data_IF_708841204599
#
_entry.id   IF_708841204599
#
_cell.length_a   1.000
_cell.length_b   1.000
_cell.length_c   1.000
_cell.angle_alpha   90.00
_cell.angle_beta   90.00
_cell.angle_gamma   90.00
#
_symmetry.space_group_name_H-M   'P 1'
#
loop_
_entity.id
_entity.type
_entity.pdbx_description
1 polymer ?
#
# COMPACT_ATOMS: atom_id res chain seq x y z
N UNK A 1 -19.44 7.78 -7.36
CA UNK A 1 -17.78 6.94 -7.01
C UNK A 1 -17.74 6.32 -8.79
N UNK A 2 -16.35 6.96 -9.25
CA UNK A 2 -15.79 6.61 -10.29
C UNK A 2 -15.10 5.16 -10.09
N UNK A 3 -14.34 4.76 -10.73
CA UNK A 3 -13.35 3.64 -10.56
C UNK A 3 -11.70 4.41 -10.31
N UNK A 4 -11.58 5.42 -10.46
CA UNK A 4 -10.39 6.42 -10.66
C UNK A 4 -10.54 6.73 -9.35
N UNK A 5 -11.74 6.68 -8.31
CA UNK A 5 -11.90 7.45 -6.88
C UNK A 5 -12.31 6.17 -6.78
N UNK A 6 -12.31 5.13 -7.16
CA UNK A 6 -11.77 4.35 -6.05
C UNK A 6 -10.45 3.41 -5.80
N UNK A 7 -9.69 3.87 -6.81
CA UNK A 7 -8.64 3.55 -6.97
C UNK A 7 -8.00 4.34 -6.28
N UNK A 8 -7.92 5.52 -6.29
CA UNK A 8 -6.98 6.67 -5.13
C UNK A 8 -7.21 6.17 -3.94
N UNK A 9 -8.70 6.21 -3.73
CA UNK A 9 -9.19 5.38 -2.25
C UNK A 9 -8.93 4.37 -1.57
N UNK A 10 -9.07 3.12 -2.32
CA UNK A 10 -8.72 1.67 -1.58
C UNK A 10 -7.35 1.21 -2.05
N UNK A 11 -6.64 1.80 -3.34
CA UNK A 11 -5.29 1.39 -3.77
C UNK A 11 -4.63 0.72 -2.36
N UNK A 12 -4.63 1.16 -1.53
CA UNK A 12 -3.41 1.05 -0.46
C UNK A 12 -4.08 -0.11 0.51
N UNK A 13 -5.25 0.27 0.87
CA UNK A 13 -6.16 -0.83 2.02
C UNK A 13 -5.54 -1.98 1.15
N UNK A 14 -6.23 -2.71 -0.40
CA UNK A 14 -6.27 -3.11 -1.00
C UNK A 14 -4.45 -3.84 -0.73
N UNK A 15 -3.63 -3.30 -0.86
CA UNK A 15 -2.01 -3.58 -1.22
C UNK A 15 -1.87 -4.12 0.02
N UNK A 16 -2.64 -3.31 1.51
CA UNK A 16 -1.45 -3.86 2.70
C UNK A 16 -2.43 -4.65 3.15
N UNK A 17 -4.03 -5.45 2.88
CA UNK A 17 -4.07 -6.43 2.64
C UNK A 17 -3.52 -8.14 2.29
N UNK A 18 -3.19 -7.71 1.40
CA UNK A 18 -2.40 -8.85 0.30
C UNK A 18 -1.13 -8.49 1.05
N UNK A 19 -0.11 -7.33 1.14
CA UNK A 19 1.13 -7.76 2.07
C UNK A 19 1.05 -8.32 3.63
N UNK A 20 0.33 -7.95 4.19
CA UNK A 20 0.06 -8.94 5.01
C UNK A 20 -0.02 -10.40 4.86
N UNK A 21 -0.96 -10.68 3.78
CA UNK A 21 -0.71 -12.28 3.93
C UNK A 21 -0.02 -13.02 3.66
N UNK A 22 0.82 -12.30 1.98
CA UNK A 22 2.05 -13.01 1.53
C UNK A 22 3.09 -12.62 1.40
N UNK A 23 3.42 -11.68 2.26
CA UNK A 23 4.65 -10.93 2.63
C UNK A 23 5.57 -10.15 1.15
N UNK A 24 4.96 -10.33 0.28
CA UNK A 24 5.40 -9.82 -0.78
C UNK A 24 4.76 -8.85 -1.83
N UNK A 25 5.78 -7.31 -1.67
CA UNK A 25 5.55 -6.13 -2.39
C UNK A 25 4.71 -6.08 -3.60
N UNK A 26 6.11 -6.52 -4.18
CA UNK A 26 6.08 -6.23 -5.79
C UNK A 26 5.15 -7.55 -6.21
N UNK A 27 4.70 -8.28 -6.04
CA UNK A 27 3.75 -9.66 -6.15
C UNK A 27 2.41 -8.90 -5.71
N UNK A 28 1.98 -8.42 -4.33
CA UNK A 28 1.10 -7.71 -3.79
C UNK A 28 0.14 -6.52 -5.23
N UNK A 29 1.27 -6.00 -5.26
CA UNK A 29 1.24 -4.78 -6.41
C UNK A 29 0.63 -5.31 -7.53
N UNK A 30 1.19 -6.09 -8.12
CA UNK A 30 1.02 -6.57 -9.57
C UNK A 30 -0.60 -7.02 -9.63
N UNK A 31 -0.79 -7.70 -8.21
CA UNK A 31 -1.84 -8.95 -8.29
C UNK A 31 -3.08 -7.29 -7.97
N UNK A 32 -2.94 -6.49 -7.46
CA UNK A 32 -3.90 -5.14 -6.97
C UNK A 32 -4.21 -4.70 -8.40
N UNK A 33 -3.34 -3.82 -9.25
CA UNK A 33 -3.10 -3.69 -10.53
C UNK A 33 -3.78 -4.30 -11.17
N UNK A 34 -3.75 -6.16 -11.74
CA UNK A 34 -4.60 -6.97 -12.19
C UNK A 34 -6.00 -7.12 -12.00
N UNK A 35 -6.42 -7.07 -10.75
CA UNK A 35 -7.58 -7.06 -9.46
C UNK A 35 -8.47 -5.49 -10.58
N UNK A 36 -7.80 -4.30 -10.67
CA UNK A 36 -8.25 -2.91 -11.14
C UNK A 36 -8.28 -3.40 -12.92
N UNK A 37 -7.57 -3.68 -13.20
CA UNK A 37 -7.64 -4.18 -14.85
C UNK A 37 -8.90 -4.73 -15.23
N UNK A 38 -9.18 -5.93 -14.42
CA UNK A 38 -10.39 -6.94 -14.53
C UNK A 38 -11.52 -5.80 -14.24
N UNK A 39 -11.47 -5.43 -12.87
CA UNK A 39 -12.62 -4.23 -13.03
C UNK A 39 -13.23 -3.12 -14.30
N UNK A 40 -11.91 -2.75 -14.55
CA UNK A 40 -12.32 -1.81 -15.84
C UNK A 40 -12.92 -2.89 -17.15
N UNK A 41 -12.43 -3.88 -17.08
CA UNK A 41 -13.50 -4.88 -18.06
C UNK A 41 -14.80 -5.38 -17.66
N UNK A 42 -14.92 -5.47 -16.53
CA UNK A 42 -16.03 -6.49 -15.86
C UNK A 42 -17.07 -5.00 -15.61
N UNK A 43 -16.79 -4.18 -14.63
CA UNK A 43 -17.87 -3.97 -14.04
C UNK A 43 -18.98 -2.46 -15.22
N UNK A 44 -18.23 -2.35 -16.04
CA UNK A 44 -19.55 -1.60 -17.23
C UNK A 44 -20.56 -2.71 -18.34
N UNK A 45 -20.25 -4.02 -17.37
CA UNK A 45 -20.85 -4.88 -18.59
C UNK A 45 -21.89 -5.50 -17.23
N UNK A 46 -21.16 -6.15 -16.57
CA UNK A 46 -22.29 -6.75 -15.06
C UNK A 46 -22.67 -5.73 -14.02
N UNK A 47 -22.10 -4.56 -14.25
CA UNK A 47 -22.90 -3.81 -12.97
C UNK A 47 -21.36 -3.57 -11.87
N UNK A 48 -21.85 -2.73 -11.17
CA UNK A 48 -20.31 -2.71 -9.98
C UNK A 48 -20.99 -3.47 -8.51
N UNK A 49 -20.40 -4.53 -8.28
CA UNK A 49 -20.34 -5.16 -7.13
C UNK A 49 -21.26 -4.43 -6.07
N UNK A 50 -21.83 -5.31 -4.78
CA UNK A 50 -22.52 -4.57 -3.82
C UNK A 50 -21.31 -4.08 -2.94
N UNK A 51 -20.07 -4.61 -3.11
CA UNK A 51 -18.93 -4.79 -2.11
C UNK A 51 -17.82 -4.69 -2.64
N UNK A 52 -17.23 -3.70 -3.83
CA UNK A 52 -15.89 -2.88 -4.60
C UNK A 52 -14.33 -3.69 -4.19
N UNK A 53 -14.90 -3.02 -2.67
CA UNK A 53 -13.19 -3.24 -1.99
C UNK A 53 -13.00 -5.04 -1.28
N UNK A 54 -13.85 -5.83 -1.36
CA UNK A 54 -13.86 -6.87 -1.05
C UNK A 54 -14.03 -7.64 -2.39
N UNK A 55 -14.72 -7.66 -3.09
CA UNK A 55 -14.49 -8.30 -4.63
C UNK A 55 -12.81 -7.83 -5.18
N UNK A 56 -12.40 -6.40 -4.75
CA UNK A 56 -10.79 -6.17 -5.40
C UNK A 56 -10.02 -7.43 -4.61
N UNK A 57 -10.07 -7.50 -3.83
CA UNK A 57 -9.26 -8.52 -2.79
C UNK A 57 -9.14 -9.45 -3.29
N UNK A 58 -10.23 -9.93 -2.83
CA UNK A 58 -10.56 -11.72 -3.92
C UNK A 58 -9.80 -11.66 -4.81
N UNK A 59 -10.63 -10.71 -5.91
CA UNK A 59 -9.63 -11.12 -7.11
C UNK A 59 -8.14 -11.21 -7.34
N UNK A 60 -7.75 -9.70 -6.60
CA UNK A 60 -6.35 -9.39 -6.34
C UNK A 60 -5.68 -11.08 -5.75
N UNK A 61 -6.21 -11.47 -4.30
CA UNK A 61 -5.68 -12.87 -3.82
C UNK A 61 -5.36 -14.05 -5.14
N UNK A 62 -6.54 -13.92 -6.05
CA UNK A 62 -6.67 -15.28 -7.10
C UNK A 62 -4.80 -15.07 -7.96
N UNK A 63 -5.29 -13.92 -8.15
CA UNK A 63 -3.75 -13.42 -8.99
C UNK A 63 -2.74 -13.39 -8.25
N UNK A 64 -2.38 -13.59 -7.03
CA UNK A 64 -1.15 -13.50 -6.33
C UNK A 64 -0.89 -15.04 -6.72
N UNK A 65 -2.18 -15.90 -6.03
CA UNK A 65 -1.70 -17.63 -6.32
C UNK A 65 -1.29 -18.06 -7.32
N UNK A 66 -2.21 -17.58 -8.98
CA UNK A 66 -1.65 -17.64 -9.89
C UNK A 66 -0.70 -17.61 -10.41
N UNK A 67 -0.29 -16.12 -10.21
CA UNK A 67 1.22 -15.78 -10.24
C UNK A 67 2.48 -17.18 -9.61
N UNK A 68 1.92 -17.31 -8.31
CA UNK A 68 2.72 -17.79 -7.64
C UNK A 68 3.43 -19.74 -8.39
N UNK A 69 1.97 -20.06 -8.94
CA UNK A 69 1.87 -21.58 -9.50
C UNK A 69 2.52 -21.56 -10.56
N UNK A 70 2.42 -20.21 -10.97
CA UNK A 70 2.81 -20.01 -12.68
C UNK A 70 4.89 -20.13 -12.47
N UNK A 71 5.02 -19.63 -11.06
CA UNK A 71 6.70 -19.45 -11.02
C UNK A 71 6.98 -20.78 -10.83
N UNK A 72 6.02 -21.47 -9.97
CA UNK A 72 6.69 -23.00 -9.59
C UNK A 72 6.57 -24.08 -10.51
N UNK A 73 5.49 -24.09 -11.56
CA UNK A 73 5.35 -24.60 -12.80
C UNK A 73 6.93 -24.62 -13.70
N UNK A 74 7.63 -23.20 -13.56
CA UNK A 74 8.78 -23.11 -14.12
C UNK A 74 10.30 -23.93 -13.36
N UNK A 75 10.04 -23.79 -11.94
CA UNK A 75 10.73 -24.30 -11.25
C UNK A 75 10.98 -25.47 -10.92
N UNK A 76 9.82 -26.51 -11.33
CA UNK A 76 9.36 -27.97 -10.72
C UNK A 76 9.43 -28.22 -9.54
N UNK A 77 8.50 -27.67 -8.77
CA UNK A 77 8.00 -27.87 -7.25
C UNK A 77 7.33 -28.30 -7.09
N UNK A 78 7.21 -28.99 -5.85
CA UNK A 78 5.80 -30.23 -5.68
C UNK A 78 4.65 -29.69 -5.20
N UNK A 79 3.35 -31.02 -5.05
CA UNK A 79 2.52 -30.70 -4.58
C UNK A 79 1.90 -30.19 -3.36
N UNK A 80 2.79 -30.63 -2.28
CA UNK A 80 2.81 -29.58 -0.88
C UNK A 80 2.49 -28.36 -1.04
N UNK A 81 3.11 -27.40 -2.30
CA UNK A 81 2.96 -25.84 -2.04
C UNK A 81 1.79 -25.73 -2.90
N UNK A 82 1.38 -26.29 -3.55
CA UNK A 82 0.00 -26.16 -4.30
C UNK A 82 -1.20 -26.36 -2.98
N UNK A 83 -0.97 -27.47 -2.10
CA UNK A 83 -1.75 -27.48 -1.08
C UNK A 83 -1.67 -26.35 -0.22
N UNK A 84 -0.34 -25.68 0.23
CA UNK A 84 -0.39 -24.40 0.82
C UNK A 84 -1.18 -23.23 -0.14
N UNK A 85 -0.91 -23.06 -1.14
CA UNK A 85 -2.13 -21.82 -1.76
C UNK A 85 -3.14 -22.16 -2.11
N UNK A 86 -4.01 -22.91 -1.60
CA UNK A 86 -5.10 -23.49 -2.09
C UNK A 86 -5.56 -23.12 -0.35
N UNK A 87 -4.62 -23.27 0.75
CA UNK A 87 -5.08 -22.80 1.98
C UNK A 87 -5.14 -21.41 1.89
N UNK A 88 -4.19 -20.85 1.85
CA UNK A 88 -4.34 -19.36 1.33
C UNK A 88 -5.71 -18.53 0.99
N UNK A 89 -6.00 -19.35 -0.32
CA UNK A 89 -7.44 -19.17 -1.14
C UNK A 89 -8.92 -19.22 -0.27
N UNK A 90 -8.99 -20.56 0.49
CA UNK A 90 -10.26 -20.51 1.32
C UNK A 90 -9.76 -19.73 2.82
N UNK A 91 -9.17 -18.98 3.09
CA UNK A 91 -9.45 -17.93 4.60
C UNK A 91 -9.99 -17.02 3.91
N UNK A 92 -10.74 -16.35 3.99
CA UNK A 92 -11.23 -14.69 4.18
C UNK A 92 -10.23 -13.51 3.85
N UNK A 93 -9.99 -13.12 3.00
CA UNK A 93 -9.12 -11.79 3.41
C UNK A 93 -10.01 -10.38 3.16
N UNK A 94 -10.19 -9.89 4.56
CA UNK A 94 -10.69 -8.90 4.67
C UNK A 94 -9.47 -7.46 4.75
N UNK A 95 -10.08 -6.36 4.10
CA UNK A 95 -8.80 -5.39 4.38
C UNK A 95 -9.13 -4.98 6.22
N UNK A 96 -8.13 -4.94 6.79
CA UNK A 96 -8.23 -4.85 8.28
C UNK A 96 -7.90 -3.41 8.43
N UNK A 97 -8.57 -2.30 9.40
CA UNK A 97 -8.42 -1.25 9.77
C UNK A 97 -6.87 -0.81 10.05
N UNK A 98 -6.22 -2.03 10.58
CA UNK A 98 -5.05 -2.14 10.92
C UNK A 98 -3.58 -1.97 9.35
N UNK A 99 -3.87 -2.86 8.97
CA UNK A 99 -3.60 -2.85 7.78
C UNK A 99 -2.36 -2.06 6.92
N UNK A 100 -3.43 -1.13 6.84
CA UNK A 100 -2.58 0.56 6.56
C UNK A 100 -1.65 0.95 7.28
N UNK A 101 -1.89 0.87 8.55
CA UNK A 101 -1.13 1.18 9.47
C UNK A 101 0.54 0.38 9.74
N UNK A 102 0.30 -0.91 9.48
CA UNK A 102 1.44 -1.80 9.38
C UNK A 102 2.37 -1.62 8.43
N UNK A 103 1.65 -1.20 7.03
CA UNK A 103 2.22 -1.08 5.66
C UNK A 103 3.37 0.37 5.63
N UNK A 104 2.12 1.12 6.45
CA UNK A 104 3.44 2.67 6.64
C UNK A 104 4.42 2.71 7.70
N UNK A 105 4.13 1.81 8.90
CA UNK A 105 5.51 1.75 10.03
C UNK A 105 6.54 0.58 9.02
N UNK A 106 6.12 -0.20 7.84
CA UNK A 106 7.23 -0.99 7.12
C UNK A 106 8.08 0.07 6.16
N UNK A 107 7.26 1.23 5.72
CA UNK A 107 7.14 2.22 4.54
C UNK A 107 8.38 3.08 5.28
N UNK A 108 8.34 3.55 6.67
CA UNK A 108 9.14 4.21 7.54
C UNK A 108 10.01 3.99 8.34
N UNK A 109 10.58 2.08 7.82
CA UNK A 109 11.65 1.89 8.77
C UNK A 109 12.92 2.92 8.24
N UNK A 110 13.79 2.79 9.57
CA UNK A 110 15.06 3.79 9.64
C UNK A 110 16.02 2.74 8.62
N UNK A 111 15.90 1.69 8.33
CA UNK A 111 16.78 1.01 7.04
C UNK A 111 16.60 1.99 5.84
N UNK A 112 15.24 2.78 5.45
CA UNK A 112 14.91 3.45 4.15
C UNK A 112 15.16 4.66 4.30
N UNK A 113 15.92 4.94 3.42
CA UNK A 113 16.43 6.84 3.29
C UNK A 113 15.28 7.35 3.12
N UNK A 114 15.04 9.11 4.04
CA UNK A 114 14.22 9.52 4.13
C UNK A 114 13.29 9.30 2.97
N UNK A 115 13.83 10.35 1.93
CA UNK A 115 13.22 10.35 0.68
C UNK A 115 12.76 9.36 -0.32
N UNK A 116 12.95 7.98 0.48
CA UNK A 116 12.04 6.82 -0.12
C UNK A 116 11.54 6.09 0.81
N UNK A 117 11.11 6.46 2.16
CA UNK A 117 9.93 6.19 3.14
C UNK A 117 9.03 7.25 2.61
N UNK A 118 9.05 8.68 2.37
CA UNK A 118 8.22 9.55 1.56
C UNK A 118 7.55 8.74 0.29
N UNK A 119 8.44 8.78 -0.26
CA UNK A 119 7.72 8.31 -2.29
C UNK A 119 7.37 6.80 -2.21
N UNK A 120 7.80 6.02 -1.32
CA UNK A 120 7.16 4.39 -1.31
C UNK A 120 5.81 4.95 -0.52
N UNK A 121 5.78 5.44 0.53
CA UNK A 121 4.41 5.81 1.05
C UNK A 121 3.46 6.54 0.43
N UNK A 122 3.53 7.28 -0.55
CA UNK A 122 2.94 8.11 -1.42
C UNK A 122 2.71 7.33 -2.27
N UNK A 123 3.26 6.53 -3.06
CA UNK A 123 2.75 5.70 -4.38
C UNK A 123 2.03 4.58 -3.73
N UNK A 124 2.38 3.93 -2.24
CA UNK A 124 1.90 2.56 -1.13
C UNK A 124 0.22 2.84 -0.90
N UNK A 125 -0.07 3.95 -0.05
CA UNK A 125 -0.74 4.52 1.09
C UNK A 125 -1.44 5.48 0.09
N UNK A 126 -0.65 6.26 -0.55
CA UNK A 126 -1.65 7.97 -1.13
C UNK A 126 -2.15 7.34 -2.45
N UNK A 127 -1.95 6.51 -3.00
CA UNK A 127 -2.22 5.77 -4.85
C UNK A 127 -1.55 7.00 -5.98
N UNK A 128 -0.48 7.15 -5.39
CA UNK A 128 -0.10 8.21 -6.11
C UNK A 128 1.01 7.46 -7.42
N UNK A 129 0.59 7.81 -8.70
CA UNK A 129 1.41 7.29 -10.04
C UNK A 129 2.93 7.96 -9.76
N UNK A 130 4.29 7.21 -10.33
CA UNK A 130 5.04 7.51 -10.07
C UNK A 130 5.24 8.71 -10.81
N UNK A 131 4.99 9.31 -11.68
CA UNK A 131 4.91 10.28 -12.69
C UNK A 131 4.86 11.77 -11.77
N UNK A 132 3.70 11.02 -10.89
CA UNK A 132 3.21 12.56 -9.95
C UNK A 132 4.16 12.96 -8.52
N UNK A 133 4.59 11.74 -8.07
CA UNK A 133 5.65 11.84 -7.22
C UNK A 133 6.86 11.94 -7.82
N UNK A 134 7.38 11.67 -9.14
CA UNK A 134 8.80 12.09 -9.41
C UNK A 134 8.54 13.41 -9.42
N UNK A 135 7.40 14.46 -10.08
CA UNK A 135 7.62 16.07 -10.15
C UNK A 135 7.67 16.29 -8.62
N UNK A 136 6.68 15.70 -8.24
CA UNK A 136 6.89 16.68 -6.21
C UNK A 136 8.31 16.00 -5.87
N UNK A 137 9.45 15.14 -5.93
CA UNK A 137 10.50 15.11 -5.62
C UNK A 137 11.81 15.81 -6.47
N UNK A 138 11.31 16.74 -7.76
CA UNK A 138 11.73 17.18 -9.17
C UNK A 138 12.50 16.23 -9.72
N UNK A 139 12.31 14.96 -9.78
CA UNK A 139 13.23 13.99 -10.10
C UNK A 139 12.72 13.83 -11.47
N UNK A 140 13.82 13.17 -12.51
CA UNK A 140 13.13 11.94 -13.63
C UNK A 140 12.11 11.04 -13.07
N UNK A 141 11.61 10.51 -13.97
CA UNK A 141 10.43 9.84 -13.69
C UNK A 141 11.45 8.51 -13.34
N UNK A 142 12.47 7.95 -14.61
CA UNK A 142 13.17 6.25 -13.92
C UNK A 142 13.85 6.72 -12.89
N UNK A 143 14.29 7.71 -12.52
CA UNK A 143 14.92 8.09 -11.09
C UNK A 143 14.56 7.38 -9.93
N UNK A 144 12.81 8.26 -9.87
CA UNK A 144 11.89 7.76 -8.86
C UNK A 144 11.90 6.35 -8.81
N UNK A 145 11.26 5.63 -10.23
CA UNK A 145 10.93 4.36 -10.05
C UNK A 145 12.14 3.26 -9.42
N UNK A 146 13.16 3.80 -9.96
CA UNK A 146 14.56 3.16 -9.62
C UNK A 146 14.62 3.07 -7.74
N UNK A 147 13.89 4.25 -7.52
CA UNK A 147 13.90 4.75 -5.88
C UNK A 147 13.16 3.71 -5.32
N UNK A 148 12.06 3.41 -5.94
CA UNK A 148 10.79 2.61 -5.20
C UNK A 148 11.07 1.31 -5.59
N UNK A 149 11.80 1.05 -6.82
CA UNK A 149 12.15 -0.84 -6.79
C UNK A 149 13.47 -1.21 -5.34
N UNK A 150 13.82 0.15 -5.25
CA UNK A 150 14.86 0.02 -4.01
C UNK A 150 14.52 -0.18 -2.96
N UNK A 151 14.03 0.67 -2.80
CA UNK A 151 12.80 0.44 -1.50
C UNK A 151 12.41 -0.33 -1.10
N UNK A 152 11.36 -1.26 -2.16
CA UNK A 152 10.91 -2.20 -2.02
C UNK A 152 12.01 -3.79 -1.77
N UNK A 153 12.95 -3.32 -2.21
CA UNK A 153 13.75 -4.69 -2.79
C UNK A 153 14.52 -4.75 -1.40
N UNK A 154 15.18 -3.51 -0.73
CA UNK A 154 15.51 -2.90 1.04
C UNK A 154 14.53 -3.36 2.34
N UNK A 155 13.28 -3.29 1.75
CA UNK A 155 12.71 -3.54 2.45
C UNK A 155 12.47 -5.80 2.48
N UNK A 156 12.61 -6.37 1.94
CA UNK A 156 12.86 -7.48 1.18
C UNK A 156 13.44 -8.28 1.59
N UNK A 157 14.94 -7.73 1.65
CA UNK A 157 16.21 -8.41 1.69
C UNK A 157 16.53 -7.87 3.26
N UNK A 158 16.21 -6.75 4.07
CA UNK A 158 16.54 -6.77 5.45
C UNK A 158 15.30 -7.49 6.00
N UNK A 159 14.42 -8.02 5.38
CA UNK A 159 13.40 -8.88 6.36
C UNK A 159 12.03 -8.03 7.20
N UNK A 160 11.72 -6.50 6.78
CA UNK A 160 11.41 -6.01 7.49
C UNK A 160 9.94 -6.10 7.51
N UNK A 161 9.39 -6.90 9.14
CA UNK A 161 8.17 -7.46 9.35
C UNK A 161 6.91 -6.12 9.36
N UNK A 162 5.69 -6.74 8.16
CA UNK A 162 4.95 -6.10 7.84
C UNK A 162 3.76 -5.90 9.62
N UNK A 163 4.13 -5.47 10.38
CA UNK A 163 3.22 -5.03 12.07
C UNK A 163 3.53 -3.58 12.38
N UNK A 164 2.77 -3.67 13.50
CA UNK A 164 3.08 -2.12 13.89
C UNK A 164 4.34 -2.70 15.24
N UNK A 165 5.22 -2.16 15.09
CA UNK A 165 6.65 -2.24 16.20
C UNK A 165 6.16 -2.47 17.68
N UNK A 166 6.81 -2.96 17.99
CA UNK A 166 7.32 -3.37 19.73
C UNK A 166 7.63 -1.98 20.22
N UNK A 167 7.03 -1.46 21.80
CA UNK A 167 7.81 -0.35 22.04
C UNK A 167 8.86 0.11 22.24
N UNK A 168 10.01 -0.71 21.85
CA UNK A 168 11.65 -0.24 21.76
C UNK A 168 11.83 0.18 20.09
N UNK A 169 10.99 0.25 19.26
CA UNK A 169 11.27 0.27 17.70
C UNK A 169 10.64 1.41 17.37
N UNK A 170 9.05 1.93 18.37
CA UNK A 170 7.85 2.39 17.90
C UNK A 170 8.33 3.83 18.21
N UNK A 171 9.48 4.79 18.78
CA UNK A 171 9.78 5.87 18.72
C UNK A 171 10.45 6.40 17.29
N UNK A 172 11.71 5.69 16.94
CA UNK A 172 12.20 6.19 15.55
C UNK A 172 11.41 6.00 14.60
N UNK A 173 10.55 5.08 14.31
CA UNK A 173 9.59 4.91 13.91
C UNK A 173 8.58 5.97 13.17
N UNK A 174 7.51 6.31 14.55
CA UNK A 174 6.97 6.78 15.08
C UNK A 174 7.02 8.52 14.20
N UNK A 175 8.03 8.90 14.77
CA UNK A 175 9.03 10.27 14.14
C UNK A 175 8.51 10.20 12.39
N UNK A 176 9.51 9.11 12.24
CA UNK A 176 9.36 9.18 10.59
C UNK A 176 7.84 9.09 10.09
N UNK A 177 7.10 8.08 10.72
CA UNK A 177 5.08 8.22 10.24
C UNK A 177 4.76 9.90 10.41
N UNK A 178 4.91 9.92 11.42
CA UNK A 178 3.86 11.85 11.63
C UNK A 178 4.62 12.34 10.55
N UNK A 179 5.84 12.59 10.24
CA UNK A 179 6.48 13.50 9.58
C UNK A 179 6.14 13.12 8.33
N UNK A 180 6.08 11.65 7.73
CA UNK A 180 5.29 11.12 5.90
C UNK A 180 3.67 11.47 6.43
N UNK A 181 3.03 11.35 7.17
CA UNK A 181 1.55 11.66 7.70
C UNK A 181 1.55 13.41 7.12
N UNK A 182 2.19 14.27 7.65
CA UNK A 182 2.33 15.66 7.52
C UNK A 182 2.68 15.86 6.29
N UNK A 183 3.34 15.06 5.67
CA UNK A 183 3.44 15.44 4.02
C UNK A 183 2.59 15.32 3.21
N UNK A 184 2.33 14.30 3.23
CA UNK A 184 1.00 13.74 2.37
C UNK A 184 0.10 14.63 2.76
N UNK A 185 -0.55 15.05 3.78
CA UNK A 185 -1.35 16.07 3.95
C UNK A 185 -1.21 17.17 3.65
N UNK A 186 0.16 18.05 3.50
CA UNK A 186 0.62 18.88 2.38
C UNK A 186 0.53 19.15 1.65
N UNK A 187 1.22 17.47 0.51
CA UNK A 187 1.14 17.51 -0.82
C UNK A 187 -0.67 17.44 -1.35
N UNK A 188 -1.74 17.07 -0.12
CA UNK A 188 -2.74 16.98 -0.54
C UNK A 188 -3.47 18.41 -0.25
N UNK A 189 -3.23 19.32 0.56
CA UNK A 189 -3.93 20.86 0.87
C UNK A 189 -3.32 21.56 -0.08
N UNK A 190 -2.12 21.81 -0.11
CA UNK A 190 -0.77 22.50 -1.62
C UNK A 190 -0.76 21.91 -2.41
N UNK A 191 -1.78 21.49 -3.43
CA UNK A 191 -1.20 20.12 -4.19
C UNK A 191 -0.23 21.20 -5.31
N UNK A 192 1.39 20.32 -5.20
CA UNK A 192 1.80 21.30 -6.06
C UNK A 192 2.25 20.87 -7.33
N UNK A 193 1.21 20.24 -7.75
CA UNK A 193 0.98 19.52 -9.04
C UNK A 193 -0.07 18.99 -9.09
N UNK A 194 -0.58 19.00 -10.48
CA UNK A 194 -1.93 18.34 -11.07
C UNK A 194 -2.87 19.87 -11.60
N UNK A 195 -4.17 19.11 -12.11
CA UNK A 195 -5.21 20.22 -12.06
C UNK A 195 -5.77 20.74 -11.32
N UNK A 196 -6.07 20.01 -9.79
CA UNK A 196 -6.50 20.53 -9.14
C UNK A 196 -5.44 20.84 -8.10
N UNK A 197 -5.97 22.31 -7.55
CA UNK A 197 -5.58 22.99 -6.14
C UNK A 197 -4.97 22.39 -4.92
N UNK A 198 -6.31 21.50 -5.04
CA UNK A 198 -6.34 20.59 -3.69
C UNK A 198 -6.80 19.32 -3.81
N UNK A 199 -5.91 18.12 -3.02
CA UNK A 199 -6.15 16.81 -3.41
C UNK A 199 -6.66 16.50 -2.53
N UNK A 200 -8.12 16.03 -2.37
CA UNK A 200 -9.12 16.22 -1.14
C UNK A 200 -8.73 14.50 -0.86
N UNK A 201 -8.58 13.61 -1.64
CA UNK A 201 -8.30 12.22 -1.61
C UNK A 201 -6.90 12.19 -0.71
N UNK A 202 -5.99 12.93 -0.59
CA UNK A 202 -4.79 12.59 -0.12
C UNK A 202 -4.62 13.19 1.68
N UNK A 203 -5.38 14.31 1.65
CA UNK A 203 -5.74 15.08 2.69
C UNK A 203 -6.78 13.90 3.28
N UNK A 204 -7.99 13.37 3.22
CA UNK A 204 -8.74 12.71 3.42
C UNK A 204 -7.62 10.81 4.13
N UNK A 205 -7.27 10.90 3.11
CA UNK A 205 -6.14 9.64 3.80
C UNK A 205 -5.23 9.79 4.69
N UNK A 206 -4.91 10.94 4.11
CA UNK A 206 -3.52 11.40 5.53
C UNK A 206 -4.30 11.51 7.03
N UNK A 207 -4.83 12.09 7.04
CA UNK A 207 -6.39 12.33 8.05
C UNK A 207 -6.83 10.83 8.80
N UNK A 208 -7.08 9.83 7.86
CA UNK A 208 -7.56 8.63 7.76
C UNK A 208 -6.24 7.93 8.55
N UNK A 209 -4.82 8.13 8.19
CA UNK A 209 -4.15 7.47 8.76
C UNK A 209 -3.86 8.50 10.28
N UNK A 210 -3.90 9.15 10.24
CA UNK A 210 -3.72 9.97 11.54
C UNK A 210 -4.53 9.77 12.92
N UNK A 211 -5.75 10.01 12.60
CA UNK A 211 -6.94 9.04 13.29
C UNK A 211 -6.68 7.74 13.68
N UNK A 212 -5.81 6.71 12.87
CA UNK A 212 -6.02 5.29 13.12
C UNK A 212 -4.73 5.42 14.15
N UNK A 213 -3.79 6.36 13.82
CA UNK A 213 -2.48 6.21 15.05
C UNK A 213 -2.73 6.83 16.09
N UNK A 214 -3.77 7.64 16.26
CA UNK A 214 -4.06 8.50 17.46
C UNK A 214 -5.09 7.49 18.59
N UNK A 215 -6.02 6.41 18.09
CA UNK A 215 -6.87 5.36 17.95
C UNK A 215 -5.85 4.09 18.66
N UNK A 216 -4.47 4.04 18.04
CA UNK A 216 -3.75 3.00 18.52
C UNK A 216 -2.91 3.43 19.58
N UNK A 217 -2.28 4.71 19.70
CA UNK A 217 -1.11 5.02 20.75
C UNK A 217 -2.12 6.77 21.23
N UNK A 218 -2.98 6.21 22.08
CA UNK A 218 -3.72 7.24 22.48
C UNK A 218 -2.72 7.66 23.76
N UNK A 219 -1.89 7.59 23.95
CA UNK A 219 -1.16 7.89 25.28
C UNK A 219 -0.20 9.03 24.68
N UNK A 220 0.20 9.21 23.41
CA UNK A 220 0.96 9.71 22.53
C UNK A 220 0.78 11.08 22.24
N UNK A 221 1.43 11.72 22.73
CA UNK A 221 1.41 13.46 22.63
C UNK A 221 1.50 14.20 21.21
N UNK A 222 2.72 13.35 20.43
CA UNK A 222 3.06 13.99 19.33
C UNK A 222 1.68 13.43 17.85
N UNK A 223 1.41 11.89 18.53
CA UNK A 223 0.35 11.70 17.67
C UNK A 223 -1.12 12.38 17.41
N UNK A 224 -1.28 13.15 18.72
CA UNK A 224 -2.76 14.01 19.38
C UNK A 224 -2.50 15.48 18.48
N UNK A 225 -1.17 15.80 18.33
CA UNK A 225 -0.81 16.85 18.16
C UNK A 225 -0.70 17.17 16.33
N UNK A 226 -1.03 15.75 15.72
CA UNK A 226 -0.67 15.72 14.42
C UNK A 226 -1.93 16.09 13.47
#
# INVERSE_FOLDING_TARGET
MSLDELYRREYGRVLASLIRRFGYFELAEDAVQAAFEAAVVQWPVEGWPPNPVSWLIATARHKVVDQLRHQQMRERKSDELNQYLSLLLERDLEAEPLDSLRLIFACCHPALARPAQVALTLHTLGGLRTEEIARAFMVPVPTLAQRLVRAKAKIRDAGIPFEVPEDSDLDERLESVLAVIYLIFNEGYAASFGDDWVRADLCAEAIRLGRMLVRLLPAEREVRGL
#
